data_IF_982324585326
#
_entry.id   IF_982324585326
#
_cell.length_a   1.000
_cell.length_b   1.000
_cell.length_c   1.000
_cell.angle_alpha   90.00
_cell.angle_beta   90.00
_cell.angle_gamma   90.00
#
_symmetry.space_group_name_H-M   'P 1'
#
loop_
_entity.id
_entity.type
_entity.pdbx_description
1 polymer ?
#
# COMPACT_ATOMS: atom_id res chain seq x y z
N UNK A 1 5.19 -2.40 -27.38
CA UNK A 1 5.95 -2.75 -25.90
C UNK A 1 5.57 -4.31 -25.93
N UNK A 2 6.83 -5.00 -25.72
CA UNK A 2 6.76 -6.54 -25.80
C UNK A 2 6.09 -6.99 -24.83
N UNK A 3 5.64 -8.60 -24.35
CA UNK A 3 5.44 -8.96 -23.39
C UNK A 3 6.51 -9.24 -22.42
N UNK A 4 8.13 -9.22 -23.34
CA UNK A 4 9.53 -9.76 -22.68
C UNK A 4 9.72 -8.30 -21.71
N UNK A 5 9.14 -6.72 -22.49
CA UNK A 5 9.47 -5.54 -21.99
C UNK A 5 8.77 -5.19 -20.52
N UNK A 6 7.07 -6.15 -20.55
CA UNK A 6 6.64 -5.97 -19.67
C UNK A 6 6.93 -6.41 -18.36
N UNK A 7 7.72 -7.81 -18.80
CA UNK A 7 7.80 -8.69 -18.00
C UNK A 7 8.82 -7.80 -16.83
N UNK A 8 9.70 -7.08 -17.66
CA UNK A 8 11.00 -6.61 -17.01
C UNK A 8 10.80 -5.58 -16.53
N UNK A 9 9.72 -4.50 -16.73
CA UNK A 9 9.30 -3.70 -16.11
C UNK A 9 8.92 -3.97 -14.86
N UNK A 10 7.92 -5.04 -14.67
CA UNK A 10 7.51 -5.47 -13.83
C UNK A 10 8.20 -5.94 -12.72
N UNK A 11 9.59 -7.01 -13.08
CA UNK A 11 10.48 -7.52 -12.32
C UNK A 11 10.91 -6.12 -11.72
N UNK A 12 11.65 -5.30 -11.89
CA UNK A 12 11.86 -3.99 -11.35
C UNK A 12 11.16 -3.19 -10.50
N UNK A 13 9.86 -3.15 -10.46
CA UNK A 13 8.81 -2.74 -9.78
C UNK A 13 8.66 -3.85 -8.62
N UNK A 14 8.59 -4.65 -8.72
CA UNK A 14 8.59 -5.93 -7.63
C UNK A 14 9.99 -5.65 -6.81
N UNK A 15 11.02 -5.74 -7.40
CA UNK A 15 12.67 -5.57 -6.44
C UNK A 15 12.58 -4.18 -5.61
N UNK A 16 11.92 -3.06 -6.42
CA UNK A 16 11.93 -2.10 -5.71
C UNK A 16 11.14 -1.96 -4.77
N UNK A 17 9.72 -2.27 -4.96
CA UNK A 17 8.71 -2.03 -3.50
C UNK A 17 9.13 -3.03 -2.59
N UNK A 18 9.59 -4.39 -3.12
CA UNK A 18 9.99 -5.59 -2.29
C UNK A 18 10.90 -4.76 -0.95
N UNK A 19 12.17 -4.49 -1.61
CA UNK A 19 12.87 -3.69 -0.80
C UNK A 19 12.76 -2.58 -0.07
N UNK A 20 11.86 -1.66 -0.50
CA UNK A 20 10.98 -0.76 0.56
C UNK A 20 10.41 -1.39 1.52
N UNK A 21 9.72 -2.33 1.42
CA UNK A 21 8.90 -3.07 2.73
C UNK A 21 10.36 -3.68 3.45
N UNK A 22 10.79 -4.72 3.07
CA UNK A 22 11.97 -5.21 3.99
C UNK A 22 12.64 -4.30 4.64
N UNK A 23 13.19 -2.97 3.87
CA UNK A 23 13.99 -1.88 5.02
C UNK A 23 13.02 -1.74 5.76
N UNK A 24 11.51 -1.99 6.32
CA UNK A 24 10.95 -1.04 7.23
C UNK A 24 10.35 -2.30 7.77
N UNK A 25 10.83 -3.54 7.85
CA UNK A 25 10.54 -4.74 8.66
C UNK A 25 8.92 -4.88 8.19
N UNK A 26 8.51 -4.41 6.96
CA UNK A 26 7.39 -5.14 6.75
C UNK A 26 7.28 -6.58 6.25
N UNK A 27 6.03 -6.92 5.74
CA UNK A 27 5.87 -8.32 4.97
C UNK A 27 5.19 -8.00 3.83
N UNK A 28 5.88 -8.59 2.61
CA UNK A 28 5.31 -8.55 1.24
C UNK A 28 4.17 -10.03 1.24
N UNK A 29 3.22 -9.34 1.30
CA UNK A 29 2.00 -10.24 1.08
C UNK A 29 1.70 -11.26 -0.28
N UNK A 30 1.38 -10.13 -1.40
CA UNK A 30 1.35 -10.48 -2.75
C UNK A 30 1.80 -9.65 -3.54
N UNK A 31 1.78 -10.16 -4.67
CA UNK A 31 2.91 -9.66 -5.61
C UNK A 31 1.83 -10.52 -6.94
N UNK A 32 0.64 -9.41 -7.77
CA UNK A 32 -0.18 -10.21 -8.32
C UNK A 32 -0.39 -8.85 -9.10
N UNK A 33 -0.02 -9.41 -10.52
CA UNK A 33 0.22 -7.59 -11.87
C UNK A 33 0.95 -7.05 -12.04
N UNK A 34 0.30 -5.66 -11.26
CA UNK A 34 1.12 -4.68 -11.26
C UNK A 34 1.20 -4.11 -9.99
N UNK A 35 0.53 -5.02 -9.01
CA UNK A 35 0.03 -4.91 -7.51
C UNK A 35 1.10 -5.08 -6.42
N UNK A 36 1.24 -4.49 -5.64
CA UNK A 36 2.23 -4.78 -4.50
C UNK A 36 1.09 -4.71 -3.40
N UNK A 37 0.86 -6.17 -2.75
CA UNK A 37 0.49 -5.98 -1.11
C UNK A 37 1.51 -6.16 0.13
N UNK A 38 1.57 -5.06 1.06
CA UNK A 38 2.21 -5.30 2.16
C UNK A 38 1.48 -5.30 3.35
N UNK A 39 2.33 -5.32 4.17
CA UNK A 39 1.61 -5.06 5.64
C UNK A 39 2.98 -4.97 6.77
N UNK A 40 2.35 -4.20 8.15
CA UNK A 40 3.25 -3.77 8.71
C UNK A 40 2.58 -3.97 10.57
N UNK A 41 3.34 -4.32 11.08
CA UNK A 41 2.90 -5.09 12.52
C UNK A 41 2.36 -5.98 12.72
N UNK A 42 2.70 -6.94 11.93
CA UNK A 42 2.86 -8.50 12.08
C UNK A 42 4.05 -9.14 11.25
N UNK A 43 4.18 -10.58 11.80
CA UNK A 43 4.21 -10.79 12.79
C UNK A 43 4.46 -10.04 14.19
N UNK A 44 5.73 -9.32 14.09
CA UNK A 44 5.56 -8.35 15.25
C UNK A 44 5.15 -7.23 15.57
N UNK A 45 4.59 -7.11 16.32
CA UNK A 45 4.04 -5.77 16.17
C UNK A 45 4.83 -4.71 16.99
N UNK A 46 4.91 -3.80 15.79
CA UNK A 46 5.43 -2.14 16.20
C UNK A 46 5.11 -1.07 16.40
N UNK A 47 5.19 -0.37 17.22
CA UNK A 47 4.42 0.92 17.96
C UNK A 47 3.93 1.82 16.33
N UNK A 48 5.14 1.80 15.51
CA UNK A 48 5.11 2.77 14.45
C UNK A 48 4.90 2.03 13.29
N UNK A 49 4.38 1.64 13.24
CA UNK A 49 4.11 0.62 12.00
C UNK A 49 3.04 0.70 11.03
N UNK A 50 2.28 2.21 11.30
CA UNK A 50 1.55 2.81 10.51
C UNK A 50 2.59 4.01 9.87
N UNK A 51 3.22 4.71 10.68
CA UNK A 51 4.24 5.25 9.54
C UNK A 51 5.33 4.81 8.80
N UNK A 52 5.59 3.37 9.05
CA UNK A 52 6.54 2.73 8.65
C UNK A 52 5.45 2.06 6.51
N UNK A 53 4.42 1.91 7.31
CA UNK A 53 3.67 1.87 5.80
C UNK A 53 3.80 2.77 4.84
N UNK A 54 3.63 4.30 5.47
CA UNK A 54 3.44 5.34 5.02
C UNK A 54 4.31 5.81 3.65
N UNK A 55 5.79 5.75 5.03
CA UNK A 55 6.94 6.30 4.45
C UNK A 55 7.56 5.03 3.79
N UNK A 56 7.22 3.53 3.29
CA UNK A 56 7.25 2.39 2.37
C UNK A 56 6.47 3.14 1.19
N UNK A 57 5.63 3.35 0.82
CA UNK A 57 4.44 4.12 -0.13
C UNK A 57 4.71 4.93 -0.65
N UNK A 58 5.60 5.86 0.12
CA UNK A 58 6.27 7.05 -0.19
C UNK A 58 7.77 6.49 -1.27
N UNK A 59 8.40 5.97 -0.72
CA UNK A 59 9.61 5.62 -1.18
C UNK A 59 9.23 4.96 -2.61
N UNK A 60 8.02 3.88 -2.78
CA UNK A 60 7.50 3.18 -3.48
C UNK A 60 7.35 4.14 -5.13
N UNK A 61 6.66 5.15 -4.38
CA UNK A 61 6.00 5.16 -5.22
C UNK A 61 6.97 6.66 -5.96
N UNK A 62 7.91 6.93 -5.26
CA UNK A 62 8.70 7.90 -5.41
C UNK A 62 9.74 7.18 -6.53
N UNK A 63 10.06 6.51 -6.00
CA UNK A 63 11.26 5.70 -6.99
C UNK A 63 11.15 5.27 -8.24
N UNK A 64 9.43 5.09 -8.54
CA UNK A 64 9.10 4.70 -9.65
C UNK A 64 9.06 6.12 -10.68
N UNK A 65 8.66 7.17 -10.08
CA UNK A 65 8.41 8.24 -10.77
C UNK A 65 9.43 9.16 -11.11
N UNK A 66 10.70 8.32 -10.36
CA UNK A 66 12.04 8.58 -10.65
C UNK A 66 12.74 7.83 -12.30
N UNK A 67 12.25 6.54 -12.72
CA UNK A 67 12.22 5.86 -13.63
C UNK A 67 11.43 6.71 -14.82
N UNK A 68 12.32 6.61 -15.60
CA UNK A 68 12.31 7.59 -17.60
C UNK A 68 11.07 6.69 -17.77
N UNK A 69 10.69 5.61 -17.93
CA UNK A 69 9.66 4.97 -18.55
C UNK A 69 9.24 4.10 -17.72
N UNK A 70 8.69 4.85 -16.35
CA UNK A 70 8.24 3.65 -15.67
C UNK A 70 7.03 3.43 -15.30
N UNK A 71 6.37 2.69 -15.07
CA UNK A 71 5.05 2.86 -14.66
C UNK A 71 4.39 3.49 -13.79
N UNK A 72 3.17 4.14 -14.31
CA UNK A 72 2.40 5.12 -12.87
C UNK A 72 1.74 4.27 -11.84
N UNK A 73 2.42 4.80 -10.72
CA UNK A 73 1.24 3.67 -9.67
C UNK A 73 1.13 4.55 -8.24
N UNK A 74 -0.19 4.58 -7.88
CA UNK A 74 -0.66 4.64 -6.76
C UNK A 74 -0.61 4.19 -5.71
N UNK A 75 -0.84 4.43 -4.28
CA UNK A 75 -0.63 3.45 -2.99
C UNK A 75 -2.11 4.05 -2.42
N UNK A 76 -2.35 3.28 -1.36
CA UNK A 76 -3.51 3.01 -0.22
C UNK A 76 -2.55 2.75 0.93
N UNK A 77 -2.91 3.18 1.73
CA UNK A 77 -2.69 2.65 3.48
C UNK A 77 -3.83 2.66 4.50
N UNK A 78 -4.18 1.66 4.56
CA UNK A 78 -5.10 1.67 6.03
C UNK A 78 -4.46 1.04 6.83
N UNK A 79 -5.20 1.75 8.20
CA UNK A 79 -4.66 1.00 9.81
C UNK A 79 -6.06 0.61 10.41
N UNK A 80 -5.90 -0.66 10.96
CA UNK A 80 -6.94 -1.04 12.04
C UNK A 80 -6.59 -2.49 12.07
N UNK A 81 -8.00 -3.22 12.78
CA UNK A 81 -7.79 -4.97 13.12
C UNK A 81 -7.43 -5.72 11.48
N UNK A 82 -7.08 -6.66 11.82
CA UNK A 82 -6.67 -7.48 10.57
C UNK A 82 -6.18 -8.76 11.34
N UNK A 83 -6.97 -9.68 10.28
CA UNK A 83 -6.76 -10.93 10.71
C UNK A 83 -4.89 -11.58 10.14
N UNK A 84 -3.99 -11.96 10.57
CA UNK A 84 -3.36 -12.10 9.64
C UNK A 84 -2.56 -13.74 10.25
N UNK A 85 -2.17 -14.40 9.27
CA UNK A 85 -1.81 -16.22 9.94
C UNK A 85 -1.92 -16.86 8.76
N UNK A 86 -2.14 -18.32 8.99
CA UNK A 86 -2.23 -19.25 7.72
C UNK A 86 -3.49 -19.03 7.18
N UNK A 87 -3.98 -19.09 5.66
CA UNK A 87 -5.31 -19.58 5.15
C UNK A 87 -5.11 -20.26 4.50
N UNK A 88 -5.47 -21.42 4.18
CA UNK A 88 -6.29 -22.17 3.03
C UNK A 88 -6.46 -23.58 3.64
N UNK A 89 -6.76 -24.54 2.90
CA UNK A 89 -7.11 -25.73 2.92
C UNK A 89 -6.72 -26.65 1.57
N UNK A 90 -6.76 -27.93 2.10
CA UNK A 90 -6.40 -29.17 1.03
C UNK A 90 -5.15 -29.28 0.52
N UNK A 91 -4.16 -28.91 1.53
CA UNK A 91 -2.42 -28.64 1.30
C UNK A 91 -2.10 -27.57 1.01
N UNK A 92 -2.81 -26.32 0.38
CA UNK A 92 -2.39 -25.00 -0.12
C UNK A 92 -2.66 -24.41 1.40
N UNK A 93 -1.83 -23.63 1.75
CA UNK A 93 -1.85 -22.29 2.79
C UNK A 93 -0.80 -21.44 2.76
N UNK A 94 -1.22 -19.83 2.92
CA UNK A 94 -1.10 -18.66 2.75
C UNK A 94 -0.87 -18.08 4.16
N UNK A 95 0.42 -17.69 4.58
CA UNK A 95 0.50 -16.46 5.22
C UNK A 95 0.23 -15.18 4.65
N UNK A 96 -0.97 -14.69 4.88
CA UNK A 96 -1.57 -13.47 4.60
C UNK A 96 -2.29 -12.65 5.66
N UNK A 97 -3.13 -11.88 5.53
CA UNK A 97 -3.83 -10.65 6.43
C UNK A 97 -5.41 -10.61 5.48
N UNK A 98 -6.39 -11.21 6.42
CA UNK A 98 -7.73 -10.71 5.90
C UNK A 98 -8.65 -9.70 6.75
N UNK A 99 -9.41 -9.04 6.20
CA UNK A 99 -10.20 -8.30 7.22
C UNK A 99 -10.57 -7.15 6.52
N UNK A 100 -11.42 -6.04 7.08
CA UNK A 100 -12.27 -5.03 6.05
C UNK A 100 -10.99 -3.74 6.20
N UNK A 101 -10.36 -3.79 6.90
CA UNK A 101 -9.07 -2.79 6.68
C UNK A 101 -8.33 -3.27 5.38
N UNK A 102 -7.95 -4.76 4.73
CA UNK A 102 -7.07 -4.83 3.88
C UNK A 102 -8.01 -3.99 2.53
N UNK A 103 -9.63 -4.09 2.70
CA UNK A 103 -10.33 -3.70 1.75
C UNK A 103 -10.41 -2.38 1.47
N UNK A 104 -10.47 -2.00 2.40
CA UNK A 104 -10.19 -0.49 2.38
C UNK A 104 -8.64 -0.23 2.00
N UNK A 105 -7.60 -0.40 2.23
CA UNK A 105 -6.81 -0.41 1.89
C UNK A 105 -6.51 -0.25 0.14
N UNK A 106 -7.26 -1.25 -0.09
CA UNK A 106 -7.31 -1.83 -1.87
C UNK A 106 -8.37 -0.85 -2.15
N UNK A 107 -9.32 -0.48 -2.10
CA UNK A 107 -10.23 0.58 -2.22
C UNK A 107 -9.22 2.34 -2.20
N UNK A 108 -8.39 2.11 -1.41
CA UNK A 108 -8.14 3.82 -1.62
C UNK A 108 -6.85 3.57 -2.61
N UNK A 109 -6.37 2.60 -3.00
CA UNK A 109 -5.34 2.36 -3.82
C UNK A 109 -6.30 2.27 -5.12
N UNK A 110 -7.14 2.10 -5.57
CA UNK A 110 -7.62 1.90 -6.47
C UNK A 110 -8.41 3.34 -6.94
N UNK A 111 -8.76 4.07 -5.95
CA UNK A 111 -8.85 5.55 -5.90
C UNK A 111 -7.90 6.29 -6.21
N UNK A 112 -6.81 6.36 -6.39
CA UNK A 112 -5.56 6.76 -6.20
C UNK A 112 -4.87 7.13 -7.54
N UNK A 113 -4.72 8.60 -7.85
CA UNK A 113 -3.78 8.82 -9.34
C UNK A 113 -2.38 8.30 -9.05
N UNK A 114 -1.89 8.35 -10.32
CA UNK A 114 -0.41 8.39 -9.85
C UNK A 114 0.04 9.07 -9.41
N UNK A 115 1.17 8.81 -8.51
CA UNK A 115 2.15 9.61 -7.61
C UNK A 115 1.32 10.02 -6.42
N UNK A 116 0.28 9.40 -6.49
CA UNK A 116 -1.11 9.77 -5.01
C UNK A 116 -0.72 8.57 -4.06
N UNK A 117 -0.95 8.75 -2.54
CA UNK A 117 -0.96 7.85 -1.55
C UNK A 117 -2.56 7.99 -0.99
N UNK A 118 -3.36 7.56 -0.65
CA UNK A 118 -4.64 7.70 0.49
C UNK A 118 -4.27 7.12 1.41
N UNK A 119 -4.41 8.12 2.49
CA UNK A 119 -4.65 7.56 3.64
C UNK A 119 -5.73 7.11 4.85
N UNK A 120 -6.28 5.92 5.10
CA UNK A 120 -6.72 6.26 6.28
C UNK A 120 -6.90 7.50 7.13
N UNK A 121 -7.57 8.52 8.05
CA UNK A 121 -7.24 8.82 9.22
C UNK A 121 -6.29 8.52 10.35
N UNK A 122 -6.52 7.14 10.63
CA UNK A 122 -5.75 6.46 11.18
C UNK A 122 -4.58 6.02 11.10
N UNK A 123 -4.05 5.89 9.63
CA UNK A 123 -2.91 6.00 9.13
C UNK A 123 -2.07 7.79 9.17
N UNK A 124 -2.93 8.46 8.74
CA UNK A 124 -2.33 9.85 8.92
C UNK A 124 -2.04 10.33 10.03
N UNK A 125 -2.38 10.29 10.90
CA UNK A 125 -2.43 10.82 12.42
C UNK A 125 -0.97 10.70 12.79
N UNK A 126 -0.32 9.49 12.36
CA UNK A 126 1.36 9.41 13.07
C UNK A 126 2.16 9.93 11.82
N UNK A 127 1.91 10.99 11.02
CA UNK A 127 2.75 11.27 10.14
C UNK A 127 2.16 12.83 9.80
N UNK A 128 0.93 12.93 10.58
CA UNK A 128 0.35 14.34 10.12
C UNK A 128 1.34 15.79 9.94
N UNK A 129 2.77 15.79 11.41
CA UNK A 129 3.39 16.74 11.00
C UNK A 129 4.35 16.84 10.10
N UNK A 130 4.68 15.71 9.24
CA UNK A 130 5.67 15.54 8.26
C UNK A 130 4.57 16.04 6.96
N UNK A 131 3.52 16.19 6.66
CA UNK A 131 2.66 16.12 5.94
C UNK A 131 1.27 17.04 6.58
N UNK A 132 1.25 18.45 6.50
CA UNK A 132 0.62 19.38 7.25
C UNK A 132 -0.47 19.99 6.67
N UNK A 133 -0.14 19.84 4.84
CA UNK A 133 -1.03 20.10 4.14
C UNK A 133 -1.78 18.86 3.21
N UNK A 134 -1.84 17.91 4.16
CA UNK A 134 -2.20 16.70 3.22
C UNK A 134 -3.77 17.06 2.91
N UNK A 135 -4.23 16.78 1.63
CA UNK A 135 -5.50 17.06 1.53
C UNK A 135 -6.66 16.25 1.72
N UNK A 136 -7.44 16.14 1.64
CA UNK A 136 -9.00 15.23 1.73
C UNK A 136 -9.31 15.20 0.65
N UNK A 137 -10.21 13.91 0.76
CA UNK A 137 -11.22 13.18 -0.70
C UNK A 137 -12.02 12.54 0.01
N UNK A 138 -12.77 12.93 -0.17
CA UNK A 138 -14.54 11.94 0.24
C UNK A 138 -14.40 10.96 -0.95
N UNK A 139 -14.82 9.39 -0.44
CA UNK A 139 -14.60 8.16 -0.97
C UNK A 139 -15.73 7.82 -0.76
N UNK A 140 -16.78 7.47 -1.76
CA UNK A 140 -17.97 6.23 -1.13
C UNK A 140 -17.15 4.93 -2.18
N UNK A 141 -16.91 4.24 -0.68
CA UNK A 141 -16.67 2.98 -0.40
C UNK A 141 -17.33 1.92 -0.57
N UNK A 142 -17.43 1.34 -1.31
CA UNK A 142 -18.43 0.09 -1.95
C UNK A 142 -18.35 -1.04 -1.03
N UNK A 143 -19.86 -1.34 -0.08
CA UNK A 143 -19.79 -1.99 1.31
C UNK A 143 -19.76 -1.26 2.66
N UNK A 144 -19.56 -0.15 2.46
CA UNK A 144 -19.82 0.62 3.61
C UNK A 144 -20.77 1.79 3.43
N UNK A 145 -21.89 2.16 4.92
CA UNK A 145 -22.90 2.69 5.12
C UNK A 145 -22.45 3.86 4.84
N UNK A 146 -21.10 4.60 5.09
CA UNK A 146 -20.51 5.80 5.08
C UNK A 146 -19.55 6.29 4.46
N UNK A 147 -19.49 7.34 3.87
CA UNK A 147 -18.79 7.99 2.73
C UNK A 147 -17.24 7.82 4.15
N UNK A 148 -15.96 7.70 3.29
CA UNK A 148 -14.65 7.54 4.03
C UNK A 148 -13.92 8.70 3.76
N UNK A 149 -13.05 9.93 4.51
CA UNK A 149 -12.49 10.84 4.13
C UNK A 149 -11.03 10.27 4.41
N UNK A 150 -10.44 10.34 3.15
CA UNK A 150 -9.17 9.56 2.77
C UNK A 150 -8.23 10.88 3.08
N UNK A 151 -6.96 11.28 3.64
CA UNK A 151 -5.73 11.80 3.22
C UNK A 151 -5.27 11.72 2.21
N UNK A 152 -4.98 12.73 1.15
CA UNK A 152 -4.09 12.43 0.30
C UNK A 152 -2.71 12.93 0.48
N UNK A 153 -1.84 12.26 0.25
CA UNK A 153 -0.09 12.83 -0.03
C UNK A 153 0.38 12.75 -1.19
N UNK A 154 0.77 13.43 -2.11
CA UNK A 154 1.76 13.36 -3.16
C UNK A 154 3.09 13.32 -3.04
N UNK A 155 3.45 12.15 -3.73
CA UNK A 155 4.98 11.67 -3.98
C UNK A 155 5.80 12.99 -5.21
N UNK A 156 6.62 13.69 -4.46
CA UNK A 156 7.21 14.80 -5.40
C UNK A 156 8.58 14.31 -5.64
#
# INVERSE_FOLDING_TARGET
>A
MTPADVAERLNKFYALASDAVFRRDGTVDKLVGDQVMAFFGAPVHKHDHARRAVETGLEIVRGVMAEEEGLQVGGGVATGEAFVGNVGGGGVVDYTVLGDTVNVAARLQGAAAAGEILLTEESYTPVAEQFPDAGKRELDLKGKSAVVVARVIRAQ
#
